data_IF_645559843376
#
_entry.id   IF_645559843376
#
_cell.length_a   1.000
_cell.length_b   1.000
_cell.length_c   1.000
_cell.angle_alpha   90.00
_cell.angle_beta   90.00
_cell.angle_gamma   90.00
#
_symmetry.space_group_name_H-M   'P 1'
#
loop_
_entity.id
_entity.type
_entity.pdbx_description
1 polymer ?
#
# COMPACT_ATOMS: atom_id res chain seq x y z
N UNK A 1 -12.49 -49.91 -25.15
CA UNK A 1 -13.27 -48.93 -24.33
C UNK A 1 -12.13 -47.72 -24.18
N UNK A 2 -12.80 -46.82 -25.12
CA UNK A 2 -11.99 -45.35 -25.47
C UNK A 2 -12.66 -44.82 -24.72
N UNK A 3 -11.37 -43.98 -23.25
CA UNK A 3 -12.09 -42.62 -23.08
C UNK A 3 -11.40 -41.50 -23.83
N UNK A 4 -12.42 -40.79 -24.43
CA UNK A 4 -12.64 -39.46 -24.87
C UNK A 4 -12.05 -38.83 -23.79
N UNK A 5 -11.00 -37.84 -23.76
CA UNK A 5 -10.43 -36.56 -22.90
C UNK A 5 -11.13 -35.60 -23.82
N UNK A 6 -12.11 -34.72 -23.18
CA UNK A 6 -12.68 -33.93 -23.36
C UNK A 6 -11.41 -32.63 -23.43
N UNK A 7 -11.16 -31.70 -24.17
CA UNK A 7 -10.47 -30.28 -24.05
C UNK A 7 -10.58 -30.13 -22.69
N UNK A 8 -10.00 -29.95 -22.00
CA UNK A 8 -10.29 -29.16 -20.69
C UNK A 8 -10.19 -27.38 -21.06
N UNK A 9 -11.51 -26.81 -21.27
CA UNK A 9 -11.03 -25.08 -21.37
C UNK A 9 -9.80 -24.60 -20.19
N UNK A 10 -9.83 -23.65 -21.10
CA UNK A 10 -8.64 -22.94 -21.18
C UNK A 10 -9.23 -22.13 -20.24
N UNK A 11 -8.91 -21.94 -18.99
CA UNK A 11 -9.15 -21.38 -17.33
C UNK A 11 -8.52 -19.88 -18.02
N UNK A 12 -9.33 -18.95 -18.55
CA UNK A 12 -8.80 -17.58 -18.52
C UNK A 12 -7.60 -16.85 -17.23
N UNK A 13 -6.63 -16.92 -17.39
CA UNK A 13 -5.94 -16.64 -16.22
C UNK A 13 -6.88 -15.51 -15.23
N UNK A 14 -6.72 -15.31 -14.28
CA UNK A 14 -7.43 -13.88 -13.63
C UNK A 14 -6.73 -12.92 -13.48
N UNK A 15 -5.35 -13.01 -13.77
CA UNK A 15 -4.41 -11.83 -13.87
C UNK A 15 -4.61 -10.85 -15.04
N UNK A 16 -5.15 -11.39 -16.14
CA UNK A 16 -5.47 -10.29 -17.77
C UNK A 16 -6.43 -8.99 -17.10
N UNK A 17 -7.64 -9.63 -16.58
CA UNK A 17 -8.74 -8.71 -15.81
C UNK A 17 -8.38 -7.61 -14.70
N UNK A 18 -7.69 -8.28 -13.70
CA UNK A 18 -7.37 -7.49 -12.74
C UNK A 18 -6.35 -6.43 -12.93
N UNK A 19 -5.26 -6.60 -13.97
CA UNK A 19 -4.06 -6.02 -14.49
C UNK A 19 -4.69 -4.92 -15.03
N UNK A 20 -6.07 -5.14 -16.06
CA UNK A 20 -6.75 -3.82 -16.67
C UNK A 20 -7.51 -3.29 -15.72
N UNK A 21 -8.24 -3.54 -14.81
CA UNK A 21 -8.82 -2.91 -13.87
C UNK A 21 -8.47 -2.28 -12.93
N UNK A 22 -6.56 -2.50 -12.77
CA UNK A 22 -6.31 -1.85 -11.55
C UNK A 22 -5.56 -0.51 -12.43
N UNK A 23 -5.14 -0.95 -13.88
CA UNK A 23 -4.13 0.30 -14.53
C UNK A 23 -5.62 1.63 -15.09
N UNK A 24 -6.76 0.58 -15.31
CA UNK A 24 -7.79 1.27 -15.73
C UNK A 24 -8.45 2.16 -14.07
N UNK A 25 -8.65 1.78 -13.53
CA UNK A 25 -8.67 2.52 -11.68
C UNK A 25 -7.21 3.72 -11.97
N UNK A 26 -6.27 3.67 -11.88
CA UNK A 26 -5.50 4.28 -11.78
C UNK A 26 -5.41 5.66 -12.96
N UNK A 27 -5.66 5.03 -13.83
CA UNK A 27 -5.94 6.46 -14.99
C UNK A 27 -7.39 7.07 -14.93
N UNK A 28 -8.16 6.47 -14.54
CA UNK A 28 -9.68 7.12 -13.96
C UNK A 28 -9.42 7.87 -12.73
N UNK A 29 -8.59 7.53 -11.83
CA UNK A 29 -7.85 8.13 -10.53
C UNK A 29 -7.57 9.93 -11.13
N UNK A 30 -6.26 9.42 -11.71
CA UNK A 30 -5.29 10.29 -11.95
C UNK A 30 -6.24 11.81 -13.50
N UNK A 31 -7.35 11.17 -13.96
CA UNK A 31 -7.97 11.48 -14.99
C UNK A 31 -9.74 12.61 -13.99
N UNK A 32 -9.59 12.29 -12.73
CA UNK A 32 -10.84 12.59 -11.80
C UNK A 32 -10.42 14.13 -11.82
N UNK A 33 -9.29 14.77 -11.15
CA UNK A 33 -8.88 15.55 -11.02
C UNK A 33 -9.33 17.22 -12.37
N UNK A 34 -8.86 16.33 -13.67
CA UNK A 34 -8.75 16.86 -14.55
C UNK A 34 -10.23 17.41 -14.78
N UNK A 35 -10.50 16.32 -15.35
CA UNK A 35 -12.17 16.32 -15.30
C UNK A 35 -13.14 17.34 -14.31
N UNK A 36 -12.70 17.41 -13.08
CA UNK A 36 -13.51 18.32 -12.39
C UNK A 36 -12.94 20.04 -12.40
N UNK A 37 -11.60 20.11 -12.70
CA UNK A 37 -11.38 21.22 -12.95
C UNK A 37 -11.84 22.03 -14.71
N UNK A 38 -12.94 20.96 -15.28
CA UNK A 38 -13.39 21.73 -16.15
C UNK A 38 -14.79 22.09 -15.87
N UNK A 39 -15.35 21.55 -14.74
CA UNK A 39 -16.94 21.74 -14.27
C UNK A 39 -16.33 22.28 -12.73
N UNK A 40 -16.01 22.89 -12.14
CA UNK A 40 -16.18 23.20 -10.77
C UNK A 40 -14.50 24.18 -10.64
N UNK A 41 -14.47 25.45 -10.04
CA UNK A 41 -13.54 26.01 -9.25
C UNK A 41 -13.03 25.25 -8.16
N UNK A 42 -13.67 24.41 -7.25
CA UNK A 42 -13.39 23.83 -6.08
C UNK A 42 -12.09 23.05 -6.33
N UNK A 43 -11.59 22.20 -7.56
CA UNK A 43 -9.93 21.65 -7.65
C UNK A 43 -9.27 22.33 -8.28
N UNK A 44 -8.06 22.78 -7.89
CA UNK A 44 -7.10 23.43 -8.37
C UNK A 44 -5.72 22.03 -8.20
N UNK A 45 -5.67 21.42 -9.39
CA UNK A 45 -4.21 20.52 -9.54
C UNK A 45 -3.13 21.39 -10.73
N UNK A 46 -2.56 21.52 -10.08
CA UNK A 46 -0.92 21.92 -10.52
C UNK A 46 -0.59 20.97 -11.60
N UNK A 47 0.09 21.07 -12.80
CA UNK A 47 0.86 20.03 -13.42
C UNK A 47 1.81 19.18 -12.59
N UNK A 48 2.69 19.58 -11.43
CA UNK A 48 3.16 19.21 -10.86
C UNK A 48 2.19 17.85 -9.30
N UNK A 49 1.37 17.95 -9.31
CA UNK A 49 0.28 17.31 -8.64
C UNK A 49 0.12 16.13 -9.94
N UNK A 50 -0.64 16.62 -10.78
CA UNK A 50 -0.77 15.50 -12.08
C UNK A 50 0.50 14.54 -11.99
N UNK A 51 1.54 14.85 -11.69
CA UNK A 51 3.12 14.39 -12.45
C UNK A 51 3.62 13.03 -10.80
N UNK A 52 3.15 14.14 -9.63
CA UNK A 52 3.31 13.50 -8.59
C UNK A 52 2.03 12.50 -7.98
N UNK A 53 0.70 11.94 -8.76
CA UNK A 53 0.25 11.55 -8.58
C UNK A 53 0.17 10.25 -9.46
N UNK A 54 0.32 10.73 -10.68
CA UNK A 54 1.20 9.63 -11.75
C UNK A 54 2.46 8.31 -11.06
N UNK A 55 3.53 9.20 -10.61
CA UNK A 55 4.75 8.73 -10.37
C UNK A 55 3.58 7.79 -8.69
N UNK A 56 3.33 7.99 -8.47
CA UNK A 56 2.69 7.49 -6.81
C UNK A 56 1.69 6.50 -7.57
N UNK A 57 0.88 6.13 -8.45
CA UNK A 57 -0.02 5.20 -8.68
C UNK A 57 0.99 4.55 -9.65
N UNK A 58 1.59 4.57 -10.40
CA UNK A 58 3.10 3.89 -11.71
C UNK A 58 4.07 3.18 -10.54
N UNK A 59 4.35 3.74 -9.09
CA UNK A 59 4.79 3.07 -8.24
C UNK A 59 4.18 1.80 -7.49
N UNK A 60 3.23 2.47 -6.72
CA UNK A 60 2.09 1.71 -6.32
C UNK A 60 1.40 0.48 -7.38
N UNK A 61 1.12 0.51 -8.53
CA UNK A 61 0.67 -0.46 -9.65
C UNK A 61 2.46 -1.76 -9.73
N UNK A 62 3.25 -0.81 -9.75
CA UNK A 62 3.94 -1.95 -10.30
C UNK A 62 4.41 -2.80 -9.36
N UNK A 63 4.41 -2.02 -8.03
CA UNK A 63 4.67 -3.10 -6.67
C UNK A 63 3.38 -4.00 -6.64
N UNK A 64 2.34 -3.44 -7.36
CA UNK A 64 1.67 -4.78 -7.14
C UNK A 64 1.57 -5.52 -7.53
N UNK A 65 2.08 -5.69 -9.23
CA UNK A 65 2.26 -6.24 -10.47
C UNK A 65 3.32 -7.64 -9.82
N UNK A 66 4.95 -6.88 -8.72
CA UNK A 66 5.90 -7.58 -9.04
C UNK A 66 5.05 -8.50 -7.70
N UNK A 67 4.77 -8.00 -6.81
CA UNK A 67 4.32 -8.80 -5.29
C UNK A 67 3.27 -9.94 -5.76
N UNK A 68 2.20 -9.70 -7.22
CA UNK A 68 1.23 -10.79 -7.44
C UNK A 68 1.72 -11.78 -8.54
N UNK A 69 3.11 -11.40 -9.17
CA UNK A 69 3.98 -12.66 -10.31
C UNK A 69 5.03 -13.51 -9.06
N UNK A 70 5.25 -12.95 -8.07
CA UNK A 70 6.11 -13.52 -7.47
C UNK A 70 5.58 -14.67 -6.17
N UNK A 71 4.32 -14.33 -5.89
CA UNK A 71 3.73 -15.49 -4.89
C UNK A 71 2.30 -16.33 -5.70
N UNK A 72 1.92 -17.55 -6.02
CA UNK A 72 1.32 -17.63 -5.77
C UNK A 72 -0.03 -18.18 -4.55
N UNK A 73 0.22 -17.71 -3.36
CA UNK A 73 -0.27 -18.07 -1.94
C UNK A 73 -1.12 -16.94 -1.74
N UNK A 74 -2.75 -17.08 -1.86
CA UNK A 74 -3.59 -16.08 -1.45
C UNK A 74 -3.32 -14.76 -0.15
N UNK A 75 -2.42 -15.42 0.87
CA UNK A 75 -2.39 -14.43 2.20
C UNK A 75 -1.30 -13.81 1.48
N UNK A 76 -0.23 -14.05 1.01
CA UNK A 76 0.98 -13.29 0.75
C UNK A 76 0.49 -12.38 -0.33
N UNK A 77 -0.73 -12.68 -1.49
CA UNK A 77 -0.95 -11.56 -2.31
C UNK A 77 -2.10 -10.50 -1.56
N UNK A 78 -2.62 -10.96 -0.60
CA UNK A 78 -3.63 -9.79 0.29
C UNK A 78 -3.02 -9.19 0.90
N UNK A 79 -1.65 -9.75 1.82
CA UNK A 79 -0.44 -8.65 2.22
C UNK A 79 0.30 -7.98 1.48
N UNK A 80 0.50 -8.41 0.28
CA UNK A 80 0.93 -6.92 -0.42
C UNK A 80 0.25 -6.26 -0.85
N UNK A 81 -0.93 -6.38 -1.12
CA UNK A 81 -2.35 -5.37 -1.62
C UNK A 81 -2.50 -4.57 0.21
N UNK A 82 -2.33 -5.07 1.13
CA UNK A 82 -2.56 -4.03 2.12
C UNK A 82 -1.47 -3.48 2.35
N UNK A 83 -0.32 -3.82 1.99
CA UNK A 83 1.16 -2.85 2.20
C UNK A 83 1.11 -2.25 1.53
N UNK A 84 1.16 -2.46 -0.13
CA UNK A 84 1.07 -1.23 -1.24
C UNK A 84 -0.32 -0.33 -1.17
N UNK A 85 -1.37 -0.54 -0.59
CA UNK A 85 -2.35 -0.14 -0.44
C UNK A 85 -2.11 1.27 0.76
N UNK A 86 -2.02 0.43 1.36
CA UNK A 86 -1.67 1.27 2.74
C UNK A 86 -0.49 2.53 2.67
N UNK A 87 0.27 2.11 1.91
CA UNK A 87 1.51 2.95 1.75
C UNK A 87 0.98 4.30 0.90
N UNK A 88 -0.01 3.94 -0.38
CA UNK A 88 -0.58 4.73 -2.00
C UNK A 88 -1.53 5.67 -0.88
N UNK A 89 -2.15 5.76 0.44
CA UNK A 89 -3.08 5.85 0.73
C UNK A 89 -1.85 6.96 1.85
N UNK A 90 -1.10 6.65 2.63
CA UNK A 90 -0.03 7.28 3.69
C UNK A 90 0.15 8.49 2.74
N UNK A 91 0.94 8.16 1.70
CA UNK A 91 1.71 9.30 1.06
C UNK A 91 1.29 10.11 0.51
N UNK A 92 -0.07 9.54 -0.21
CA UNK A 92 -1.08 10.87 -1.01
C UNK A 92 -1.90 11.43 0.35
N UNK A 93 -2.25 11.15 0.96
CA UNK A 93 -3.05 12.03 2.41
C UNK A 93 -1.97 12.67 3.15
N UNK A 94 -0.92 12.27 3.09
CA UNK A 94 0.44 13.06 3.71
C UNK A 94 0.42 14.46 2.89
N UNK A 95 0.58 14.13 1.68
CA UNK A 95 0.92 15.09 0.50
C UNK A 95 -0.17 16.26 0.03
N UNK A 96 -1.38 15.50 0.57
CA UNK A 96 -2.56 16.32 0.35
C UNK A 96 -2.62 17.35 1.37
N UNK A 97 -2.69 16.91 2.75
CA UNK A 97 -2.92 17.45 3.70
C UNK A 97 -2.47 17.75 5.01
N UNK A 98 -0.88 17.11 5.22
CA UNK A 98 -0.23 16.50 6.29
C UNK A 98 -1.42 15.33 7.16
N UNK A 99 -0.56 14.68 8.12
CA UNK A 99 -1.52 13.47 9.16
C UNK A 99 -1.61 14.58 10.48
N UNK A 100 -0.90 15.19 10.84
CA UNK A 100 -0.76 15.64 11.80
C UNK A 100 -0.68 17.31 11.76
N UNK A 101 -1.60 17.66 12.74
CA UNK A 101 -1.00 19.39 13.13
C UNK A 101 -1.16 19.83 11.14
N UNK A 102 -0.32 21.03 11.13
CA UNK A 102 -0.19 21.60 9.55
C UNK A 102 0.22 20.65 8.49
N UNK A 103 -0.30 20.88 7.26
CA UNK A 103 0.07 20.18 6.16
C UNK A 103 2.11 20.70 6.03
N UNK A 104 2.00 22.01 6.29
CA UNK A 104 3.53 22.51 6.33
C UNK A 104 4.55 22.55 7.24
N UNK A 105 4.03 21.35 8.26
CA UNK A 105 4.84 21.03 9.43
C UNK A 105 5.81 20.11 9.03
N UNK A 106 7.13 20.19 8.55
CA UNK A 106 8.23 19.20 8.46
C UNK A 106 8.11 18.28 9.21
N UNK A 107 7.37 17.50 10.56
CA UNK A 107 7.17 16.51 10.98
C UNK A 107 6.31 15.45 10.24
N UNK A 108 5.47 16.33 9.36
CA UNK A 108 5.05 14.93 8.60
C UNK A 108 5.91 14.28 7.73
N UNK A 109 7.05 14.80 7.08
CA UNK A 109 8.23 13.86 6.50
C UNK A 109 8.76 12.54 6.75
N UNK A 110 8.44 12.60 8.66
CA UNK A 110 8.90 10.96 8.99
C UNK A 110 7.91 10.18 8.49
N UNK A 111 6.51 10.60 7.87
CA UNK A 111 5.62 9.33 7.68
C UNK A 111 6.38 8.78 6.14
N UNK A 112 7.18 10.05 5.52
CA UNK A 112 7.80 8.78 4.25
C UNK A 112 8.81 7.95 5.00
N UNK A 113 9.58 7.94 5.99
CA UNK A 113 10.24 7.08 6.61
C UNK A 113 9.64 5.68 6.78
N UNK A 114 8.08 5.53 6.82
CA UNK A 114 7.56 4.68 7.43
C UNK A 114 7.30 3.76 5.93
N UNK A 115 7.21 4.31 4.56
CA UNK A 115 7.17 3.77 3.12
C UNK A 115 8.33 3.13 2.91
N UNK A 116 9.86 4.19 3.38
CA UNK A 116 10.78 3.92 3.71
C UNK A 116 11.15 2.46 4.00
N UNK A 117 11.06 2.50 5.11
CA UNK A 117 11.23 1.00 5.95
C UNK A 117 10.24 -0.06 5.31
N UNK A 118 9.24 0.36 5.13
CA UNK A 118 8.29 -0.82 4.21
C UNK A 118 9.35 -1.60 3.25
N UNK A 119 9.86 -0.56 2.29
CA UNK A 119 10.68 -0.89 0.90
C UNK A 119 11.66 -1.67 1.50
N UNK A 120 12.46 -0.67 1.86
CA UNK A 120 13.65 -1.67 2.73
C UNK A 120 13.48 -3.36 3.10
N UNK A 121 12.90 -3.21 3.74
CA UNK A 121 12.56 -4.42 4.67
C UNK A 121 11.75 -5.57 3.83
N UNK A 122 11.06 -5.11 2.22
CA UNK A 122 10.64 -5.76 1.55
C UNK A 122 11.70 -6.13 0.48
N UNK A 123 12.79 -5.41 -0.01
CA UNK A 123 14.15 -5.35 -0.62
C UNK A 123 15.35 -6.58 0.17
N UNK A 124 14.82 -6.67 1.12
CA UNK A 124 16.08 -7.40 2.20
C UNK A 124 15.63 -8.63 2.58
N UNK A 125 13.91 -8.53 2.54
CA UNK A 125 13.06 -9.98 2.53
C UNK A 125 13.26 -10.38 1.23
N UNK A 126 13.14 -9.95 0.14
CA UNK A 126 13.33 -10.53 -1.26
C UNK A 126 12.44 -10.95 -1.18
N UNK A 127 11.07 -10.04 -1.12
CA UNK A 127 9.65 -10.67 -1.33
C UNK A 127 9.20 -11.99 0.07
N UNK A 128 10.19 -12.57 0.39
CA UNK A 128 9.99 -13.80 0.56
C UNK A 128 8.80 -13.64 2.50
N UNK A 129 7.45 -14.44 2.43
CA UNK A 129 6.73 -14.54 3.66
C UNK A 129 7.14 -14.13 4.57
N UNK A 130 8.23 -14.62 5.16
CA UNK A 130 9.23 -14.24 6.89
C UNK A 130 9.67 -13.78 6.80
N UNK A 131 10.37 -12.53 5.92
CA UNK A 131 11.21 -11.37 6.02
C UNK A 131 9.78 -10.38 5.56
N UNK A 132 9.08 -10.24 4.64
CA UNK A 132 7.53 -9.46 4.70
C UNK A 132 7.11 -9.20 6.07
N UNK A 133 7.13 -10.52 7.07
CA UNK A 133 6.13 -10.30 7.95
C UNK A 133 7.46 -9.63 9.46
N UNK A 134 7.99 -9.01 9.02
CA UNK A 134 9.41 -8.77 9.83
C UNK A 134 9.47 -7.03 9.52
N UNK A 135 9.69 -7.50 8.41
CA UNK A 135 9.14 -5.63 7.71
C UNK A 135 8.07 -4.71 7.54
N UNK A 136 6.86 -5.40 7.80
CA UNK A 136 5.57 -4.42 8.26
C UNK A 136 5.98 -4.66 9.82
N UNK A 137 6.70 -5.32 10.89
CA UNK A 137 6.32 -5.35 12.17
C UNK A 137 7.31 -4.13 12.08
N UNK A 138 8.35 -3.99 11.88
CA UNK A 138 9.25 -2.95 11.55
C UNK A 138 8.54 -1.74 10.76
N UNK A 139 7.86 -1.68 9.83
CA UNK A 139 6.81 -0.67 9.55
C UNK A 139 6.20 0.04 10.48
N UNK A 140 5.07 -1.11 11.10
CA UNK A 140 4.36 -0.80 12.27
C UNK A 140 5.08 0.13 13.26
N UNK A 141 5.89 -0.85 13.73
CA UNK A 141 6.37 0.46 14.87
C UNK A 141 7.00 1.79 14.65
N UNK A 142 7.75 1.75 13.59
CA UNK A 142 8.24 2.94 13.26
C UNK A 142 6.79 4.25 12.77
N UNK A 143 5.61 3.15 12.92
CA UNK A 143 4.19 4.12 12.75
C UNK A 143 4.06 4.46 13.66
N UNK A 144 4.05 3.71 14.94
CA UNK A 144 3.28 3.80 16.21
C UNK A 144 4.22 4.97 16.91
N UNK A 145 5.96 4.83 16.39
CA UNK A 145 7.40 5.49 17.50
C UNK A 145 6.65 7.43 16.76
N UNK A 146 6.40 7.54 15.31
CA UNK A 146 5.65 8.71 14.96
C UNK A 146 4.34 9.28 15.79
N UNK A 147 3.79 8.47 15.90
CA UNK A 147 2.31 8.76 16.39
C UNK A 147 2.73 9.47 17.77
N UNK A 148 3.51 8.41 18.85
CA UNK A 148 3.87 8.66 20.27
C UNK A 148 4.71 9.58 20.06
N UNK A 149 5.95 10.22 19.00
CA UNK A 149 6.68 11.26 18.64
C UNK A 149 5.52 12.75 18.69
N UNK A 150 4.49 12.63 18.18
CA UNK A 150 3.72 13.39 17.90
C UNK A 150 3.19 14.14 19.12
N UNK A 151 2.50 12.83 19.73
CA UNK A 151 1.59 13.29 21.18
C UNK A 151 2.63 14.08 22.16
N UNK A 152 4.26 13.50 22.46
CA UNK A 152 5.30 13.99 23.00
C UNK A 152 5.86 15.33 22.75
N UNK A 153 5.56 15.56 21.88
CA UNK A 153 6.37 16.67 21.13
C UNK A 153 5.02 18.02 20.88
N UNK A 154 3.96 17.95 21.92
CA UNK A 154 2.61 18.70 21.02
C UNK A 154 2.30 19.02 19.75
N UNK A 155 2.66 18.02 18.52
CA UNK A 155 1.83 17.74 17.00
C UNK A 155 0.57 17.92 17.34
N UNK A 156 -0.43 18.15 16.07
CA UNK A 156 -1.39 18.05 16.04
C UNK A 156 -2.61 18.62 16.94
N UNK A 157 -3.53 18.99 16.55
CA UNK A 157 -5.02 19.93 17.30
C UNK A 157 -5.75 19.14 18.24
N UNK A 158 -4.88 17.89 18.57
CA UNK A 158 -5.27 16.96 20.10
C UNK A 158 -5.07 15.69 19.87
N UNK A 159 -4.97 14.61 20.97
CA UNK A 159 -4.74 14.24 21.15
C UNK A 159 -5.48 12.51 20.30
N UNK A 160 -6.73 12.74 20.43
CA UNK A 160 -7.86 12.22 19.85
C UNK A 160 -7.35 12.27 17.53
N UNK A 161 -7.10 13.38 17.44
CA UNK A 161 -6.94 13.54 15.95
C UNK A 161 -5.41 12.68 16.29
N UNK A 162 -4.44 12.68 16.36
CA UNK A 162 -2.90 12.00 16.43
C UNK A 162 -3.16 10.53 16.84
N UNK A 163 -4.16 10.07 17.88
CA UNK A 163 -4.22 8.55 17.66
C UNK A 163 -5.30 8.27 16.59
N UNK A 164 -6.38 8.88 16.47
CA UNK A 164 -6.92 8.36 15.45
C UNK A 164 -6.24 8.01 14.01
N UNK A 165 -5.39 9.08 13.64
CA UNK A 165 -4.34 8.81 12.54
C UNK A 165 -3.92 7.87 12.70
N UNK A 166 -2.99 7.76 13.89
CA UNK A 166 -2.02 6.77 14.03
C UNK A 166 -2.61 4.89 14.25
N UNK A 167 -3.89 5.06 14.50
CA UNK A 167 -4.49 4.15 14.11
C UNK A 167 -5.15 3.87 13.11
N UNK A 168 -5.47 4.63 12.43
CA UNK A 168 -5.92 3.73 11.29
C UNK A 168 -4.80 3.59 10.39
N UNK A 169 -3.82 4.41 10.11
CA UNK A 169 -2.64 4.26 9.05
C UNK A 169 -1.31 3.02 9.86
N UNK A 170 -1.87 2.70 10.90
CA UNK A 170 -1.38 1.58 11.58
C UNK A 170 -1.44 0.31 10.80
N UNK A 171 -3.06 0.40 10.59
CA UNK A 171 -4.21 -1.05 10.37
C UNK A 171 -3.83 -1.73 9.21
N UNK A 172 -3.36 -1.03 7.67
CA UNK A 172 -2.79 -2.01 6.89
C UNK A 172 -1.56 -2.57 7.33
N UNK A 173 -0.05 -1.90 8.03
CA UNK A 173 0.88 -2.75 8.41
C UNK A 173 0.52 -3.77 9.45
N UNK A 174 -0.57 -3.52 10.31
CA UNK A 174 -0.82 -4.72 10.96
C UNK A 174 -1.51 -6.27 10.24
N UNK A 175 -2.41 -5.77 9.73
CA UNK A 175 -2.86 -6.30 8.72
C UNK A 175 -2.14 -7.33 7.46
N UNK A 176 -1.09 -6.57 6.84
CA UNK A 176 -0.04 -7.32 5.79
C UNK A 176 1.21 -8.02 6.95
N UNK A 177 1.19 -7.85 8.30
CA UNK A 177 1.80 -8.36 9.11
C UNK A 177 1.12 -9.79 9.49
N UNK A 178 0.10 -9.69 9.58
CA UNK A 178 -0.88 -11.07 9.82
C UNK A 178 -0.68 -11.57 8.89
N UNK A 179 -0.91 -11.30 7.84
CA UNK A 179 -1.18 -11.82 6.31
C UNK A 179 0.37 -12.38 6.46
N UNK A 180 1.09 -11.99 5.78
CA UNK A 180 2.53 -12.64 5.55
C UNK A 180 2.90 -13.55 6.73
N UNK A 181 2.59 -13.38 7.96
CA UNK A 181 3.08 -14.51 9.18
C UNK A 181 1.95 -15.65 8.41
N UNK A 182 0.81 -15.69 8.10
CA UNK A 182 -0.01 -16.72 8.08
C UNK A 182 0.52 -17.74 6.52
N UNK A 183 1.10 -16.60 5.45
CA UNK A 183 1.53 -17.19 3.90
C UNK A 183 2.89 -17.75 4.83
N UNK A 184 3.88 -17.29 5.12
CA UNK A 184 5.12 -18.03 5.89
C UNK A 184 4.81 -19.29 6.54
N UNK A 185 3.78 -19.37 7.54
CA UNK A 185 3.15 -20.71 7.91
C UNK A 185 3.22 -21.63 7.16
N UNK A 186 2.43 -21.37 6.24
CA UNK A 186 1.54 -21.91 4.93
C UNK A 186 3.10 -22.82 3.88
N UNK A 187 4.08 -22.08 3.71
CA UNK A 187 5.08 -22.52 3.25
C UNK A 187 5.97 -23.75 3.84
N UNK A 188 6.44 -23.01 5.10
CA UNK A 188 6.76 -24.24 6.27
C UNK A 188 6.16 -25.76 6.50
N UNK A 189 4.45 -25.71 6.16
CA UNK A 189 4.15 -26.91 6.14
C UNK A 189 3.92 -27.62 4.88
N UNK A 190 4.49 -26.83 3.98
CA UNK A 190 4.41 -27.16 2.85
C UNK A 190 5.92 -27.70 1.93
N UNK A 191 7.26 -28.05 3.27
CA UNK A 191 8.25 -28.30 2.82
C UNK A 191 8.87 -29.48 3.76
N UNK A 192 8.84 -30.28 2.59
CA UNK A 192 8.71 -32.13 2.75
C UNK A 192 10.11 -32.64 4.01
#
# INVERSE_FOLDING_TARGET
MTMTNAPRSAATWPGSTLRRLMWGAAAALLLAPAVAMQLTDEVHWTALDFVFMGVLLAAAGAAMEVGMRLSGDGFHRAGMAAAVGGGFVLVWANAAVGLVGSEADAFNLLYLGVVAVAIAGAVLARLRAAGMARAMAATLAMHLAIGAAALATGRGDGVAEVAGVTAVFALPWLLAWGLFRAAAGRAAHAAP
#
